data_IF_104341781366
#
_entry.id   IF_104341781366
#
_cell.length_a   1.000
_cell.length_b   1.000
_cell.length_c   1.000
_cell.angle_alpha   90.00
_cell.angle_beta   90.00
_cell.angle_gamma   90.00
#
_symmetry.space_group_name_H-M   'P 1'
#
loop_
_entity.id
_entity.type
_entity.pdbx_description
1 polymer ?
#
# COMPACT_ATOMS: atom_id res chain seq x y z
N UNK A 1 5.87 -1.32 8.31
CA UNK A 1 5.07 -2.42 7.07
C UNK A 1 5.66 -3.19 6.77
N UNK A 2 7.11 -3.76 7.09
CA UNK A 2 7.89 -4.86 7.02
C UNK A 2 7.91 -5.42 7.69
N UNK A 3 8.52 -5.10 8.96
CA UNK A 3 8.31 -5.54 10.54
C UNK A 3 6.62 -5.57 10.60
N UNK A 4 5.65 -5.30 10.46
CA UNK A 4 4.55 -6.18 10.60
C UNK A 4 4.45 -7.12 10.29
N UNK A 5 4.60 -7.51 8.91
CA UNK A 5 4.63 -8.95 8.55
C UNK A 5 5.35 -10.28 8.36
N UNK A 6 6.73 -9.52 8.41
CA UNK A 6 7.42 -10.69 8.75
C UNK A 6 8.21 -10.93 9.71
N UNK A 7 7.84 -9.88 10.65
CA UNK A 7 8.47 -9.42 12.35
C UNK A 7 10.09 -8.89 12.38
N UNK A 8 10.80 -9.13 13.00
CA UNK A 8 12.20 -8.54 13.88
C UNK A 8 13.06 -9.20 12.92
N UNK A 9 12.76 -11.02 12.84
CA UNK A 9 13.88 -11.62 11.63
C UNK A 9 13.81 -11.14 10.07
N UNK A 10 12.75 -10.79 10.19
CA UNK A 10 12.49 -10.56 8.36
C UNK A 10 12.95 -8.89 7.76
N UNK A 11 12.89 -8.22 8.51
CA UNK A 11 13.31 -7.12 8.92
C UNK A 11 14.65 -6.94 8.66
N UNK A 12 15.27 -7.66 9.55
CA UNK A 12 16.98 -7.53 9.71
C UNK A 12 17.31 -8.25 8.29
N UNK A 13 16.72 -9.24 8.15
CA UNK A 13 17.08 -10.21 6.48
C UNK A 13 17.16 -9.31 5.43
N UNK A 14 15.78 -8.13 5.45
CA UNK A 14 15.76 -7.05 4.33
C UNK A 14 17.12 -6.35 4.34
N UNK A 15 17.18 -6.00 5.32
CA UNK A 15 18.19 -5.00 5.82
C UNK A 15 19.54 -5.11 5.39
N UNK A 16 19.66 -6.32 5.26
CA UNK A 16 21.44 -7.33 5.06
C UNK A 16 21.26 -7.13 3.30
N UNK A 17 19.96 -7.83 3.20
CA UNK A 17 20.14 -7.86 1.29
C UNK A 17 20.46 -6.58 0.80
N UNK A 18 19.64 -5.08 1.62
CA UNK A 18 19.81 -3.96 0.95
C UNK A 18 20.97 -3.37 1.31
N UNK A 19 22.12 -3.75 2.10
CA UNK A 19 23.26 -3.16 2.31
C UNK A 19 24.52 -3.94 1.68
N UNK A 20 23.95 -5.35 1.61
CA UNK A 20 25.18 -6.06 0.98
C UNK A 20 24.73 -6.63 -0.34
N UNK A 21 23.80 -7.02 -1.10
CA UNK A 21 23.27 -7.00 -2.25
C UNK A 21 22.37 -8.06 -2.24
N UNK A 22 22.64 -9.09 -1.43
CA UNK A 22 22.34 -10.68 -1.32
C UNK A 22 22.63 -10.86 0.24
N UNK A 23 22.01 -12.12 0.32
CA UNK A 23 22.43 -13.37 1.79
C UNK A 23 22.40 -14.22 1.14
N UNK A 24 23.28 -15.24 0.96
CA UNK A 24 23.70 -16.42 0.95
C UNK A 24 22.80 -17.61 2.34
N UNK A 25 22.51 -18.65 1.78
CA UNK A 25 21.67 -19.60 2.43
C UNK A 25 22.77 -20.08 3.49
N UNK A 26 24.20 -20.60 3.02
CA UNK A 26 25.06 -21.09 3.78
C UNK A 26 25.51 -20.45 4.88
N UNK A 27 25.56 -18.81 4.46
CA UNK A 27 26.17 -17.88 5.16
C UNK A 27 24.57 -17.67 6.31
N UNK A 28 23.82 -17.81 6.26
CA UNK A 28 22.29 -16.53 6.78
C UNK A 28 22.74 -16.39 8.30
N UNK A 29 22.88 -17.74 8.95
CA UNK A 29 23.06 -17.72 10.26
C UNK A 29 24.26 -16.76 10.74
N UNK A 30 25.29 -17.37 10.48
CA UNK A 30 26.63 -15.86 10.31
C UNK A 30 26.29 -14.30 9.89
N UNK A 31 25.76 -14.13 8.76
CA UNK A 31 25.77 -12.88 8.34
C UNK A 31 24.55 -12.22 9.05
N UNK A 32 23.28 -12.96 9.68
CA UNK A 32 22.21 -11.79 10.45
C UNK A 32 21.48 -12.41 11.43
N UNK A 33 22.44 -13.37 12.36
CA UNK A 33 21.97 -14.11 13.59
C UNK A 33 20.86 -14.88 13.60
N UNK A 34 19.97 -14.62 12.65
CA UNK A 34 19.00 -15.96 12.48
C UNK A 34 19.22 -16.79 11.90
N UNK A 35 18.25 -17.31 12.49
CA UNK A 35 18.46 -19.50 12.58
C UNK A 35 18.21 -19.66 11.19
N UNK A 36 18.78 -20.58 10.71
CA UNK A 36 19.11 -21.07 8.88
C UNK A 36 17.57 -21.31 8.60
N UNK A 37 16.94 -22.28 9.09
CA UNK A 37 15.68 -22.74 9.44
C UNK A 37 14.27 -21.42 9.61
N UNK A 38 14.24 -20.55 9.80
CA UNK A 38 13.47 -19.60 10.24
C UNK A 38 14.11 -18.32 9.39
N UNK A 39 15.30 -18.61 8.70
CA UNK A 39 15.26 -17.20 7.39
C UNK A 39 14.80 -18.04 6.31
N UNK A 40 15.32 -18.93 6.50
CA UNK A 40 14.72 -19.55 5.07
C UNK A 40 13.07 -19.95 4.55
N UNK A 41 12.12 -20.21 5.69
CA UNK A 41 11.13 -19.91 5.89
C UNK A 41 10.52 -18.45 5.31
N UNK A 42 11.47 -17.15 6.23
CA UNK A 42 10.94 -16.15 5.75
C UNK A 42 11.41 -15.60 4.42
N UNK A 43 12.57 -16.13 3.73
CA UNK A 43 13.10 -15.75 2.34
C UNK A 43 11.96 -16.78 1.17
N UNK A 44 11.59 -17.94 1.73
CA UNK A 44 10.64 -18.62 0.85
C UNK A 44 9.30 -17.73 0.62
N UNK A 45 8.85 -17.29 1.83
CA UNK A 45 7.53 -16.25 1.86
C UNK A 45 7.78 -14.93 1.27
N UNK A 46 8.78 -14.40 0.95
CA UNK A 46 9.26 -12.91 0.97
C UNK A 46 9.44 -13.30 -1.18
N UNK A 47 10.10 -14.77 -1.24
CA UNK A 47 9.70 -15.08 -2.79
C UNK A 47 8.42 -15.15 -3.15
N UNK A 48 7.43 -15.34 -2.35
CA UNK A 48 6.39 -16.22 -3.14
C UNK A 48 5.48 -14.61 -3.36
N UNK A 49 5.69 -13.62 -2.54
CA UNK A 49 5.42 -12.33 -2.74
C UNK A 49 6.39 -11.62 -3.53
N UNK A 50 6.94 -12.18 -4.28
CA UNK A 50 8.25 -11.31 -5.25
C UNK A 50 9.32 -10.38 -4.77
N UNK A 51 9.45 -10.37 -3.53
CA UNK A 51 10.54 -9.19 -2.81
C UNK A 51 11.52 -10.10 -3.41
N UNK A 52 11.99 -10.77 -3.17
CA UNK A 52 13.33 -11.27 -3.18
C UNK A 52 13.37 -12.69 -4.05
N UNK A 53 14.47 -12.92 -5.31
CA UNK A 53 14.82 -13.79 -6.39
C UNK A 53 15.70 -15.02 -5.98
N UNK A 54 16.35 -16.26 -6.26
CA UNK A 54 17.15 -16.69 -5.77
C UNK A 54 17.91 -16.72 -6.86
N UNK A 55 18.85 -16.72 -6.70
CA UNK A 55 20.18 -16.35 -7.30
C UNK A 55 21.25 -17.87 -7.14
N UNK A 56 22.41 -17.59 -8.17
CA UNK A 56 24.01 -18.87 -7.80
C UNK A 56 24.84 -17.30 -7.59
N UNK A 57 25.77 -17.50 -7.16
CA UNK A 57 27.25 -16.33 -6.43
C UNK A 57 28.41 -17.80 -7.06
N UNK A 58 28.87 -17.71 -8.11
CA UNK A 58 30.37 -18.64 -8.02
C UNK A 58 31.62 -17.54 -7.50
N UNK A 59 32.02 -18.30 -6.66
CA UNK A 59 33.03 -18.46 -5.60
C UNK A 59 34.38 -19.06 -5.89
N UNK A 60 35.37 -18.86 -5.20
CA UNK A 60 37.00 -19.63 -5.39
C UNK A 60 36.50 -20.88 -4.85
N UNK A 61 35.63 -21.02 -3.67
CA UNK A 61 35.48 -22.05 -3.11
C UNK A 61 34.14 -22.99 -3.63
N UNK A 62 33.39 -22.31 -4.36
CA UNK A 62 32.16 -23.36 -4.81
C UNK A 62 31.16 -22.17 -5.63
N UNK A 63 29.78 -22.87 -5.37
CA UNK A 63 28.69 -22.07 -5.85
C UNK A 63 28.11 -21.80 -4.57
N UNK A 64 27.77 -20.73 -4.28
CA UNK A 64 26.62 -19.90 -2.74
C UNK A 64 25.11 -19.95 -4.02
N UNK A 65 24.39 -20.82 -2.92
CA UNK A 65 22.91 -19.94 -3.33
C UNK A 65 22.19 -18.97 -2.22
N UNK A 66 22.12 -17.65 -3.15
CA UNK A 66 21.66 -16.53 -2.70
C UNK A 66 20.51 -15.98 -2.95
N UNK A 67 20.33 -15.04 -2.26
CA UNK A 67 18.62 -14.51 -2.54
C UNK A 67 18.90 -12.94 -2.23
N UNK A 68 18.27 -12.62 -3.70
CA UNK A 68 18.43 -10.71 -3.43
C UNK A 68 17.35 -10.35 -4.24
N UNK A 69 17.31 -8.81 -4.15
CA UNK A 69 16.25 -8.26 -3.95
C UNK A 69 15.64 -8.71 -5.48
N UNK A 70 13.97 -8.41 -5.71
CA UNK A 70 13.75 -8.03 -7.13
C UNK A 70 13.59 -6.68 -7.48
N UNK A 71 14.19 -5.43 -7.46
CA UNK A 71 13.85 -4.39 -7.80
C UNK A 71 12.41 -4.31 -8.85
N UNK A 72 12.94 -4.95 -10.46
CA UNK A 72 11.70 -4.60 -10.90
C UNK A 72 10.14 -4.92 -10.46
N UNK A 73 9.90 -6.26 -10.06
CA UNK A 73 9.12 -6.49 -8.96
C UNK A 73 8.56 -5.78 -7.74
N UNK A 74 9.29 -4.86 -7.20
CA UNK A 74 8.97 -4.15 -6.50
C UNK A 74 8.76 -2.60 -6.56
N UNK A 75 9.58 -2.23 -7.94
CA UNK A 75 9.05 -1.22 -8.77
C UNK A 75 7.33 -1.71 -9.05
N UNK A 76 6.95 -2.70 -10.21
CA UNK A 76 5.65 -2.62 -10.16
C UNK A 76 4.83 -2.66 -9.32
N UNK A 77 4.73 -3.54 -7.77
CA UNK A 77 4.07 -3.51 -6.76
C UNK A 77 3.48 -2.52 -6.08
N UNK A 78 4.94 -1.72 -6.27
CA UNK A 78 4.37 -0.24 -5.66
C UNK A 78 3.77 0.57 -6.76
N UNK A 79 4.02 0.93 -8.13
CA UNK A 79 2.96 1.47 -8.92
C UNK A 79 1.71 1.00 -9.15
N UNK A 80 1.83 -0.74 -8.54
CA UNK A 80 0.19 -0.99 -8.87
C UNK A 80 -0.72 -0.55 -7.73
N UNK A 81 0.16 -0.31 -6.40
CA UNK A 81 -0.13 -0.24 -5.14
C UNK A 81 -1.02 1.71 -5.30
N UNK A 82 -0.30 2.19 -5.91
CA UNK A 82 -0.16 3.49 -6.29
C UNK A 82 -0.96 3.92 -6.66
N UNK A 83 -1.82 3.56 -8.05
CA UNK A 83 -2.48 3.53 -9.15
C UNK A 83 -3.72 3.13 -8.91
N UNK A 84 -3.41 2.39 -7.97
CA UNK A 84 -5.04 1.52 -7.04
C UNK A 84 -5.59 2.41 -6.08
N UNK A 85 -4.71 3.60 -5.52
CA UNK A 85 -5.17 4.36 -4.26
C UNK A 85 -5.61 5.54 -5.18
N UNK A 86 -4.58 5.74 -6.36
CA UNK A 86 -5.40 7.34 -7.46
C UNK A 86 -6.83 6.58 -7.41
N UNK A 87 -6.72 5.56 -8.29
CA UNK A 87 -8.33 5.40 -9.04
C UNK A 87 -9.64 5.38 -7.58
N UNK A 88 -9.09 5.17 -6.53
CA UNK A 88 -10.21 5.10 -5.59
C UNK A 88 -10.19 6.72 -4.91
N UNK A 89 -9.58 7.46 -5.20
CA UNK A 89 -9.31 8.65 -4.79
C UNK A 89 -10.21 9.35 -5.61
N UNK A 90 -10.18 9.07 -7.38
CA UNK A 90 -10.51 9.77 -8.55
C UNK A 90 -12.22 9.16 -8.22
N UNK A 91 -12.17 7.80 -8.16
CA UNK A 91 -13.62 7.39 -8.01
C UNK A 91 -14.49 8.02 -6.86
N UNK A 92 -13.92 8.57 -5.25
CA UNK A 92 -14.57 9.09 -4.37
C UNK A 92 -14.61 10.55 -5.09
N UNK A 93 -13.66 11.50 -5.45
CA UNK A 93 -13.58 12.80 -6.45
C UNK A 93 -14.81 12.60 -6.89
N UNK A 94 -15.16 11.96 -8.05
CA UNK A 94 -16.36 12.18 -8.81
C UNK A 94 -17.74 11.89 -7.96
N UNK A 95 -17.55 11.55 -7.43
CA UNK A 95 -19.33 10.93 -6.68
C UNK A 95 -19.03 12.01 -6.08
N UNK A 96 -18.27 12.70 -5.04
CA UNK A 96 -18.34 13.99 -4.60
C UNK A 96 -18.54 15.16 -5.68
N UNK A 97 -18.06 15.19 -6.67
CA UNK A 97 -18.66 16.42 -7.44
C UNK A 97 -19.69 15.89 -8.43
N UNK A 98 -20.29 14.98 -8.82
CA UNK A 98 -21.50 14.37 -9.43
C UNK A 98 -22.45 14.16 -8.98
N UNK A 99 -22.48 14.14 -7.22
CA UNK A 99 -24.40 14.09 -6.68
C UNK A 99 -24.08 15.64 -6.02
N UNK A 100 -25.61 15.80 -5.94
CA UNK A 100 -26.20 16.54 -4.63
C UNK A 100 -25.95 16.00 -3.67
N UNK A 101 -25.00 16.24 -2.21
CA UNK A 101 -25.60 15.41 -1.11
C UNK A 101 -25.52 16.38 0.27
N UNK A 102 -26.63 15.76 0.91
CA UNK A 102 -27.53 15.94 2.02
C UNK A 102 -26.70 15.19 3.60
N UNK A 103 -26.28 15.94 4.29
CA UNK A 103 -25.42 15.49 5.43
C UNK A 103 -27.34 16.00 6.96
N UNK A 104 -26.69 14.76 7.77
CA UNK A 104 -27.59 14.71 8.83
C UNK A 104 -26.56 15.89 10.05
N UNK A 105 -26.84 16.83 10.12
CA UNK A 105 -26.12 17.48 11.56
C UNK A 105 -25.84 17.42 12.59
N UNK A 106 -26.95 16.09 12.91
CA UNK A 106 -26.91 15.07 14.42
C UNK A 106 -25.28 14.23 14.31
N UNK A 107 -26.06 13.38 13.03
CA UNK A 107 -24.72 12.19 13.50
C UNK A 107 -23.71 12.18 11.82
N UNK A 108 -24.05 13.19 11.29
CA UNK A 108 -22.78 13.40 9.98
C UNK A 108 -23.34 12.19 8.79
N UNK A 109 -24.02 11.69 9.04
CA UNK A 109 -24.26 10.62 7.92
C UNK A 109 -24.81 11.49 6.45
N UNK A 110 -24.16 10.61 5.20
CA UNK A 110 -24.78 11.71 3.77
C UNK A 110 -25.36 10.44 3.09
N UNK A 111 -26.37 11.53 2.78
CA UNK A 111 -27.28 10.48 1.89
C UNK A 111 -27.04 11.32 0.37
N UNK A 112 -27.41 11.16 -0.57
CA UNK A 112 -27.53 11.37 -1.82
C UNK A 112 -28.80 12.29 -2.16
N UNK A 113 -29.17 13.06 -3.20
CA UNK A 113 -30.43 13.52 -3.19
C UNK A 113 -31.34 12.85 -3.40
N UNK A 114 -31.30 11.78 -4.24
CA UNK A 114 -32.32 10.77 -4.29
C UNK A 114 -32.22 10.24 -3.28
N UNK A 115 -31.27 9.55 -2.39
CA UNK A 115 -31.76 9.41 -0.76
C UNK A 115 -32.38 10.30 0.00
N UNK A 116 -32.26 11.03 0.19
CA UNK A 116 -32.72 12.24 0.90
C UNK A 116 -34.32 12.93 0.38
N UNK A 117 -34.52 12.35 -0.56
CA UNK A 117 -35.96 12.72 -1.72
C UNK A 117 -36.74 11.75 -1.13
N UNK A 118 -36.51 10.18 -1.29
CA UNK A 118 -37.00 8.98 -0.70
C UNK A 118 -37.38 9.23 0.82
N UNK A 119 -36.36 9.87 1.57
CA UNK A 119 -36.89 9.93 2.78
C UNK A 119 -37.60 11.47 3.72
N UNK A 120 -38.31 11.93 2.01
CA UNK A 120 -38.68 12.82 2.88
C UNK A 120 -37.44 14.33 3.12
N UNK A 121 -36.27 14.52 2.80
CA UNK A 121 -34.76 15.23 3.82
C UNK A 121 -35.10 15.43 5.32
N UNK A 122 -35.67 13.97 5.67
CA UNK A 122 -35.45 13.68 7.04
C UNK A 122 -34.53 12.38 7.06
N UNK A 123 -33.32 12.40 8.51
CA UNK A 123 -32.61 11.45 8.19
C UNK A 123 -33.40 9.96 9.20
N UNK A 124 -33.06 8.77 8.77
CA UNK A 124 -33.90 7.64 8.64
C UNK A 124 -33.33 7.24 10.11
N UNK A 125 -32.37 7.76 10.69
CA UNK A 125 -31.79 6.99 12.44
C UNK A 125 -32.28 8.32 13.44
N UNK A 126 -32.60 9.50 12.85
CA UNK A 126 -32.01 10.65 14.04
C UNK A 126 -33.69 11.16 14.43
N UNK A 127 -33.78 11.56 12.66
CA UNK A 127 -35.58 11.81 12.41
C UNK A 127 -35.30 13.25 12.49
N UNK A 128 -33.98 14.25 12.47
CA UNK A 128 -33.49 15.94 12.09
C UNK A 128 -33.53 15.42 10.57
N UNK A 129 -33.98 16.59 9.89
CA UNK A 129 -33.89 17.31 8.76
C UNK A 129 -32.59 17.57 8.51
N UNK A 130 -32.75 16.80 7.11
CA UNK A 130 -31.29 17.48 6.19
C UNK A 130 -30.51 18.13 5.69
N UNK A 131 -29.83 18.55 5.78
CA UNK A 131 -29.33 19.73 5.09
C UNK A 131 -28.31 19.49 4.11
N UNK A 132 -28.47 20.55 2.80
CA UNK A 132 -26.90 20.49 1.89
C UNK A 132 -25.74 20.53 2.13
N UNK A 133 -25.11 19.35 1.54
CA UNK A 133 -23.61 19.26 2.35
C UNK A 133 -22.32 20.36 2.01
N UNK A 134 -21.92 20.87 2.47
CA UNK A 134 -20.55 21.93 1.88
C UNK A 134 -19.54 20.63 1.55
N UNK A 135 -19.63 20.24 0.04
CA UNK A 135 -18.62 19.37 -0.51
C UNK A 135 -16.75 20.18 -0.73
N UNK A 136 -16.71 21.39 -0.69
CA UNK A 136 -15.65 22.31 -0.97
C UNK A 136 -14.49 21.99 -0.54
N UNK A 137 -14.31 21.55 0.83
CA UNK A 137 -13.03 21.10 1.68
C UNK A 137 -12.91 20.07 1.00
N UNK A 138 -14.10 18.65 1.13
CA UNK A 138 -13.52 17.38 0.52
C UNK A 138 -13.51 17.54 -0.37
N UNK A 139 -13.97 18.16 -1.83
CA UNK A 139 -13.11 18.08 -3.02
C UNK A 139 -11.79 18.75 -3.25
N UNK A 140 -11.49 19.70 -2.15
CA UNK A 140 -10.36 20.20 -2.40
C UNK A 140 -9.17 19.47 -1.72
N UNK A 141 -9.22 18.71 -0.50
CA UNK A 141 -8.21 17.58 -0.49
C UNK A 141 -8.17 16.54 -1.45
N UNK A 142 -9.76 16.02 -1.81
CA UNK A 142 -9.56 15.22 -2.16
C UNK A 142 -8.29 14.83 -4.12
N UNK A 143 -8.22 16.15 -4.64
CA UNK A 143 -7.94 17.04 -5.52
C UNK A 143 -6.22 17.05 -5.13
N UNK A 144 -6.16 17.38 -4.02
CA UNK A 144 -4.56 17.60 -3.15
C UNK A 144 -4.01 16.44 -3.05
N UNK A 145 -4.67 14.97 -2.59
CA UNK A 145 -4.08 13.72 -2.55
C UNK A 145 -3.88 13.55 -3.70
N UNK A 146 -4.84 13.24 -4.91
CA UNK A 146 -4.63 12.74 -6.11
C UNK A 146 -3.23 13.48 -7.31
N UNK A 147 -2.86 14.97 -6.72
CA UNK A 147 -1.93 15.43 -7.23
C UNK A 147 -0.24 14.86 -6.36
N UNK A 148 -0.46 14.56 -4.86
CA UNK A 148 0.84 13.64 -4.06
C UNK A 148 0.31 12.69 -4.96
N UNK A 149 -0.44 11.52 -5.17
CA UNK A 149 -0.22 10.23 -5.34
C UNK A 149 0.12 10.57 -6.85
N UNK A 150 -0.32 11.57 -7.68
CA UNK A 150 -0.03 11.38 -9.24
C UNK A 150 2.19 11.67 -8.94
N UNK A 151 2.44 12.68 -8.49
CA UNK A 151 3.72 13.04 -7.89
C UNK A 151 4.68 11.54 -7.88
N UNK A 152 3.97 10.68 -6.98
CA UNK A 152 5.07 9.76 -6.27
C UNK A 152 4.85 8.54 -7.37
N UNK A 153 3.53 8.32 -8.96
CA UNK A 153 3.93 7.48 -9.36
C UNK A 153 5.38 7.97 -10.71
N UNK A 154 5.11 9.70 -11.34
CA UNK A 154 6.12 10.06 -11.54
C UNK A 154 7.69 9.68 -11.14
N UNK A 155 7.47 9.85 -9.99
CA UNK A 155 8.91 9.81 -9.10
C UNK A 155 9.65 8.18 -9.48
N UNK A 156 8.39 7.40 -8.87
CA UNK A 156 9.18 5.45 -9.18
C UNK A 156 9.07 5.05 -10.41
N UNK A 157 8.10 5.79 -11.40
CA UNK A 157 8.42 5.79 -13.14
C UNK A 157 10.01 5.86 -14.01
N UNK A 158 10.30 7.03 -13.12
CA UNK A 158 11.92 7.73 -13.53
C UNK A 158 12.74 6.42 -13.39
N UNK A 159 12.56 5.74 -12.02
CA UNK A 159 13.92 4.78 -11.09
C UNK A 159 13.63 3.57 -11.59
#
# INVERSE_FOLDING_TARGET
>A
MIKGIYGDPGYKLLMHIIEHGYVAEELLTHDTGIKSNEGRKILQKMSEENIVIPGKLRTQEGVLHIWRLNPPALKNLLLQRLRKTREKLVLRLNFEEENILYECPQCGRRYTLDEAYANDYICPVDGEVLVEADKSKTVEVLKELISKVDNLIKRVERV
#
